data_IF_928800646650
#
_entry.id   IF_928800646650
#
_cell.length_a   1.000
_cell.length_b   1.000
_cell.length_c   1.000
_cell.angle_alpha   90.00
_cell.angle_beta   90.00
_cell.angle_gamma   90.00
#
_symmetry.space_group_name_H-M   'P 1'
#
loop_
_entity.id
_entity.type
_entity.pdbx_description
1 polymer ?
#
# COMPACT_ATOMS: atom_id res chain seq x y z
N UNK A 1 -12.09 1.22 16.16
CA UNK A 1 -10.63 1.44 14.93
C UNK A 1 -11.23 0.49 13.57
N UNK A 2 -11.42 1.65 12.64
CA UNK A 2 -12.12 1.13 11.33
C UNK A 2 -10.99 0.76 10.70
N UNK A 3 -10.86 -0.82 9.72
CA UNK A 3 -9.67 -1.38 9.49
C UNK A 3 -8.84 -0.23 8.45
N UNK A 4 -9.12 0.62 8.21
CA UNK A 4 -8.25 1.41 7.53
C UNK A 4 -7.17 2.21 8.40
N UNK A 5 -7.65 2.60 9.71
CA UNK A 5 -6.75 3.35 10.81
C UNK A 5 -5.20 2.61 10.91
N UNK A 6 -5.16 1.30 11.05
CA UNK A 6 -4.00 0.72 11.13
C UNK A 6 -2.92 0.54 9.50
N UNK A 7 -3.47 0.91 8.65
CA UNK A 7 -2.76 0.94 7.39
C UNK A 7 -2.63 2.40 7.44
N UNK A 8 -3.17 3.34 7.92
CA UNK A 8 -2.52 4.56 8.06
C UNK A 8 -1.62 5.34 8.67
N UNK A 9 -1.40 4.19 9.96
CA UNK A 9 -0.11 4.20 10.87
C UNK A 9 0.77 3.60 10.46
N UNK A 10 0.75 2.28 9.51
CA UNK A 10 1.95 1.73 8.83
C UNK A 10 2.02 3.05 7.58
N UNK A 11 1.79 3.60 7.25
CA UNK A 11 1.97 4.83 6.06
C UNK A 11 3.11 6.02 7.00
N UNK A 12 2.28 6.51 8.32
CA UNK A 12 3.04 7.45 8.93
C UNK A 12 4.40 6.87 9.35
N UNK A 13 4.34 5.39 9.99
CA UNK A 13 5.98 4.88 10.18
C UNK A 13 6.71 5.10 9.36
N UNK A 14 6.45 4.23 7.97
CA UNK A 14 7.42 4.75 7.19
C UNK A 14 7.99 6.19 6.54
N UNK A 15 7.20 7.22 6.94
CA UNK A 15 7.47 8.30 6.67
C UNK A 15 8.06 8.59 8.02
N UNK A 16 7.73 8.97 9.32
CA UNK A 16 8.81 9.28 10.12
C UNK A 16 9.88 8.57 10.31
N UNK A 17 10.27 7.28 9.84
CA UNK A 17 11.08 6.26 9.34
C UNK A 17 12.77 6.63 8.50
N UNK A 18 12.21 7.87 7.63
CA UNK A 18 13.37 8.76 6.88
C UNK A 18 13.73 9.80 7.74
N UNK A 19 13.31 10.31 9.21
CA UNK A 19 13.63 11.49 10.00
C UNK A 19 14.41 11.09 11.03
N UNK A 20 13.75 9.98 11.66
CA UNK A 20 13.76 9.13 12.63
C UNK A 20 15.06 7.91 12.83
N UNK A 21 15.73 7.52 13.18
CA UNK A 21 16.58 6.55 13.23
C UNK A 21 15.88 5.43 14.24
N UNK A 22 14.94 5.81 15.70
CA UNK A 22 14.43 4.51 16.07
C UNK A 22 13.36 4.38 15.17
N UNK A 23 12.44 5.25 14.83
CA UNK A 23 11.29 4.58 13.66
C UNK A 23 12.18 3.90 13.08
N UNK A 24 13.12 4.17 12.24
CA UNK A 24 13.39 3.15 11.46
C UNK A 24 13.86 2.07 11.76
N UNK A 25 14.68 1.47 12.68
CA UNK A 25 14.91 0.34 13.16
C UNK A 25 13.81 -0.42 13.82
N UNK A 26 12.84 0.29 14.28
CA UNK A 26 11.46 -0.32 14.56
C UNK A 26 10.74 -1.04 13.43
N UNK A 27 10.51 -0.23 11.94
CA UNK A 27 10.22 -0.34 10.98
C UNK A 27 10.71 -1.86 10.37
N UNK A 28 12.37 -1.67 10.46
CA UNK A 28 13.02 -3.07 9.72
C UNK A 28 13.03 -3.98 10.74
N UNK A 29 12.74 -3.96 11.94
CA UNK A 29 12.71 -4.78 12.91
C UNK A 29 11.23 -5.72 12.55
N UNK A 30 10.29 -5.06 12.02
CA UNK A 30 8.63 -5.46 12.02
C UNK A 30 8.58 -5.74 10.66
N UNK A 31 9.50 -5.27 9.07
CA UNK A 31 9.29 -6.12 8.22
C UNK A 31 10.39 -7.09 8.37
N UNK A 32 11.86 -7.55 9.08
CA UNK A 32 12.03 -8.84 9.11
C UNK A 32 11.44 -10.10 9.87
N UNK A 33 10.43 -9.45 10.69
CA UNK A 33 9.27 -10.40 11.45
C UNK A 33 8.40 -10.77 10.65
N UNK A 34 7.84 -9.92 9.62
CA UNK A 34 6.85 -10.68 8.69
C UNK A 34 7.23 -11.47 7.85
N UNK A 35 8.32 -10.83 7.68
CA UNK A 35 9.20 -11.76 6.61
C UNK A 35 9.25 -13.00 6.63
N UNK A 36 10.18 -13.75 8.28
CA UNK A 36 10.63 -14.58 8.64
C UNK A 36 8.91 -15.49 9.07
N UNK A 37 7.97 -14.94 9.04
CA UNK A 37 6.79 -15.28 9.50
C UNK A 37 5.92 -15.95 8.03
N UNK A 38 6.10 -15.35 6.83
CA UNK A 38 5.40 -15.60 5.99
C UNK A 38 6.62 -16.85 5.31
N UNK A 39 8.00 -16.32 5.18
CA UNK A 39 8.73 -17.13 4.75
C UNK A 39 8.47 -18.73 5.31
N UNK A 40 8.71 -18.79 6.35
CA UNK A 40 8.48 -19.91 7.62
C UNK A 40 7.03 -20.81 7.20
N UNK A 41 5.89 -20.32 7.10
CA UNK A 41 4.46 -20.66 6.88
C UNK A 41 4.62 -21.42 5.29
N UNK A 42 4.76 -20.18 4.64
CA UNK A 42 4.78 -20.58 3.15
C UNK A 42 5.73 -21.98 2.51
N UNK A 43 7.26 -21.87 3.23
CA UNK A 43 8.01 -22.08 2.78
C UNK A 43 8.51 -22.21 1.10
N UNK A 44 8.14 -20.63 1.17
CA UNK A 44 8.03 -20.74 -0.84
C UNK A 44 9.27 -20.27 -1.21
N UNK A 45 9.88 -20.37 -2.16
CA UNK A 45 11.24 -19.46 -2.53
C UNK A 45 10.99 -17.78 -2.21
N UNK A 46 12.28 -17.21 -1.51
CA UNK A 46 12.48 -15.92 -1.26
C UNK A 46 11.97 -15.52 -2.42
N UNK A 47 12.12 -15.34 -3.55
CA UNK A 47 11.50 -14.25 -4.64
C UNK A 47 10.00 -14.65 -4.19
N UNK A 48 9.61 -15.33 -4.52
CA UNK A 48 7.52 -15.93 -4.24
C UNK A 48 7.05 -14.99 -2.72
N UNK A 49 7.47 -14.58 -1.66
CA UNK A 49 7.83 -14.23 -0.94
C UNK A 49 7.85 -12.75 -0.55
N UNK A 50 9.10 -12.25 -1.68
CA UNK A 50 8.78 -11.00 -1.84
C UNK A 50 7.94 -10.25 -2.55
N UNK A 51 7.68 -11.27 -3.69
CA UNK A 51 6.16 -10.38 -4.30
C UNK A 51 5.21 -10.62 -3.74
N UNK A 52 4.51 -11.62 -3.09
CA UNK A 52 3.70 -11.36 -1.98
C UNK A 52 3.68 -10.22 -0.92
N UNK A 53 4.83 -10.02 -0.48
CA UNK A 53 5.10 -8.73 0.71
C UNK A 53 4.46 -7.65 -0.20
N UNK A 54 5.71 -7.53 -1.66
CA UNK A 54 5.31 -6.41 -2.46
C UNK A 54 3.86 -6.24 -3.01
N UNK A 55 2.72 -7.30 -3.16
CA UNK A 55 1.56 -7.35 -3.68
C UNK A 55 0.71 -6.86 -2.22
N UNK A 56 0.99 -6.87 -1.01
CA UNK A 56 0.49 -6.76 0.54
C UNK A 56 1.13 -5.02 0.69
N UNK A 57 2.31 -5.16 0.36
CA UNK A 57 1.86 -3.58 0.87
C UNK A 57 1.91 -2.61 -0.42
N UNK A 58 1.56 -2.72 -1.35
CA UNK A 58 0.38 -1.97 -2.56
C UNK A 58 -0.92 -2.31 -2.16
N UNK A 59 -1.63 -2.96 -2.02
CA UNK A 59 -2.83 -2.88 -0.94
C UNK A 59 -3.16 -2.49 0.55
N UNK A 60 -2.15 -2.41 1.22
CA UNK A 60 -1.69 -1.19 2.00
C UNK A 60 -1.96 0.44 2.01
N UNK A 61 -1.41 0.69 1.19
CA UNK A 61 -0.90 1.49 0.37
C UNK A 61 -2.76 2.31 -0.11
N UNK A 62 -3.38 1.52 -0.85
CA UNK A 62 -4.82 2.10 -1.93
C UNK A 62 -5.55 1.64 -0.56
N UNK A 63 -6.17 1.26 0.28
CA UNK A 63 -6.42 0.97 1.45
C UNK A 63 -6.17 2.41 2.31
N UNK A 64 -5.15 2.62 3.18
CA UNK A 64 -5.04 4.22 3.30
C UNK A 64 -5.47 5.18 2.87
N UNK A 65 -4.96 5.11 1.21
CA UNK A 65 -5.75 6.25 0.75
C UNK A 65 -6.97 6.27 0.43
N UNK A 66 -7.98 5.16 1.08
CA UNK A 66 -9.12 5.45 0.45
C UNK A 66 -9.57 5.09 -0.76
N UNK A 67 -8.80 4.33 -1.62
CA UNK A 67 -9.54 2.83 -2.63
C UNK A 67 -10.25 2.04 -2.01
N UNK A 68 -11.15 2.06 -2.81
CA UNK A 68 -11.63 0.70 -2.54
C UNK A 68 -11.04 -0.56 -3.28
N UNK A 69 -11.34 -1.70 -2.29
CA UNK A 69 -10.43 -2.71 -2.80
C UNK A 69 -11.72 -4.16 -3.29
N UNK A 70 -11.14 -4.28 -4.62
CA UNK A 70 -11.81 -5.71 -5.38
C UNK A 70 -11.08 -6.65 -5.19
N UNK A 71 -11.80 -7.59 -5.34
CA UNK A 71 -11.61 -8.66 -4.50
C UNK A 71 -10.78 -10.11 -5.92
N UNK A 72 -9.51 -9.85 -5.46
CA UNK A 72 -8.46 -10.64 -6.40
C UNK A 72 -8.01 -9.56 -7.29
N UNK A 73 -6.32 -10.00 -7.97
CA UNK A 73 -5.62 -9.20 -8.42
C UNK A 73 -6.15 -8.92 -10.06
N UNK A 74 -6.98 -9.60 -10.97
CA UNK A 74 -7.07 -9.24 -11.42
C UNK A 74 -8.28 -7.90 -12.04
N UNK A 75 -9.17 -8.60 -10.77
CA UNK A 75 -9.98 -7.62 -10.66
C UNK A 75 -9.28 -6.15 -9.80
N UNK A 76 -8.36 -5.94 -8.98
CA UNK A 76 -7.74 -4.91 -8.85
C UNK A 76 -6.59 -3.99 -9.76
N UNK A 77 -6.13 -4.82 -10.52
CA UNK A 77 -6.18 -4.55 -12.19
C UNK A 77 -6.51 -3.81 -13.09
N UNK A 78 -7.93 -3.81 -13.23
CA UNK A 78 -8.81 -3.91 -14.00
C UNK A 78 -9.17 -2.50 -13.13
N UNK A 79 -9.57 -2.33 -12.50
CA UNK A 79 -9.47 -1.08 -11.18
C UNK A 79 -8.58 0.09 -11.59
N UNK A 80 -7.46 -0.28 -11.47
CA UNK A 80 -6.49 0.75 -11.70
C UNK A 80 -7.25 1.79 -13.10
N UNK A 81 -7.73 0.68 -14.21
CA UNK A 81 -7.58 1.28 -15.48
C UNK A 81 -8.88 1.86 -15.42
N UNK A 82 -9.68 1.60 -14.95
CA UNK A 82 -10.98 2.58 -14.31
C UNK A 82 -10.66 3.85 -13.89
N UNK A 83 -9.59 3.49 -13.08
CA UNK A 83 -9.68 4.90 -12.07
C UNK A 83 -8.76 6.26 -12.81
N UNK A 84 -8.02 5.23 -13.81
CA UNK A 84 -7.20 6.42 -14.88
C UNK A 84 -7.93 7.18 -15.85
N UNK A 85 -9.06 5.90 -15.87
CA UNK A 85 -9.96 6.51 -17.40
C UNK A 85 -10.35 7.53 -16.62
N UNK A 86 -11.06 7.70 -15.45
CA UNK A 86 -11.90 8.69 -14.64
C UNK A 86 -11.05 9.68 -14.02
N UNK A 87 -10.08 9.79 -14.19
CA UNK A 87 -9.03 10.59 -13.17
C UNK A 87 -8.75 11.87 -14.62
N UNK A 88 -9.02 11.27 -15.81
CA UNK A 88 -8.56 12.11 -17.04
C UNK A 88 -9.86 12.64 -17.55
N UNK A 89 -11.17 12.16 -17.60
CA UNK A 89 -12.29 13.18 -17.20
C UNK A 89 -12.93 14.36 -16.72
N UNK A 90 -11.61 14.56 -15.42
CA UNK A 90 -12.08 16.09 -14.82
C UNK A 90 -12.27 17.09 -16.10
N UNK A 91 -13.37 17.89 -15.63
CA UNK A 91 -13.40 18.95 -16.73
C UNK A 91 -12.00 20.19 -16.46
N UNK A 92 -11.99 20.22 -17.71
CA UNK A 92 -10.89 21.80 -17.68
C UNK A 92 -11.04 22.94 -16.27
N UNK A 93 -10.17 23.11 -15.55
CA UNK A 93 -10.86 24.30 -14.46
C UNK A 93 -11.10 25.27 -14.83
N UNK A 94 -12.70 25.71 -14.73
CA UNK A 94 -13.43 27.17 -15.21
C UNK A 94 -12.04 27.93 -14.67
N UNK A 95 -11.28 28.90 -15.24
CA UNK A 95 -10.47 29.71 -14.82
C UNK A 95 -11.81 31.14 -14.41
N UNK A 96 -11.37 31.96 -13.44
CA UNK A 96 -12.33 32.95 -13.28
C UNK A 96 -11.92 33.87 -14.00
N UNK A 97 -12.93 34.51 -14.67
CA UNK A 97 -12.46 35.81 -15.66
C UNK A 97 -12.55 37.06 -14.95
N UNK A 98 -11.39 37.84 -15.10
CA UNK A 98 -10.93 38.67 -14.29
C UNK A 98 -9.98 39.77 -15.23
#
# INVERSE_FOLDING_TARGET
>A
MCGGDLLRLQLHVYSGALEDPECQEIARRGFLRIWRTVAGLTRAPAAEVLDFLAHGMLVNVLVALGFPLPTGREALASSFETWAADSRAEPPASRPAS
#
